data_IF_958473552736
#
_entry.id   IF_958473552736
#
_cell.length_a   1.000
_cell.length_b   1.000
_cell.length_c   1.000
_cell.angle_alpha   90.00
_cell.angle_beta   90.00
_cell.angle_gamma   90.00
#
_symmetry.space_group_name_H-M   'P 1'
#
loop_
_entity.id
_entity.type
_entity.pdbx_description
1 polymer ?
#
# COMPACT_ATOMS: atom_id res chain seq x y z
N UNK A 1 8.10 18.67 16.21
CA UNK A 1 7.12 16.96 15.81
C UNK A 1 6.56 17.02 14.63
N UNK A 2 6.75 16.47 13.68
CA UNK A 2 5.82 16.18 12.29
C UNK A 2 4.44 15.44 12.39
N UNK A 3 3.39 15.79 12.07
CA UNK A 3 2.07 15.85 11.92
C UNK A 3 1.56 14.70 10.84
N UNK A 4 3.07 14.94 9.68
CA UNK A 4 2.60 14.60 8.84
C UNK A 4 3.68 12.86 8.70
N UNK A 5 3.19 11.79 9.47
CA UNK A 5 3.75 10.44 9.42
C UNK A 5 4.39 9.56 8.54
N UNK A 6 3.60 10.60 7.52
CA UNK A 6 3.54 9.16 6.39
C UNK A 6 4.79 9.91 5.24
N UNK A 7 5.13 11.16 5.26
CA UNK A 7 6.18 11.97 4.56
C UNK A 7 7.40 11.72 5.30
N UNK A 8 7.27 11.38 6.51
CA UNK A 8 8.54 11.06 7.74
C UNK A 8 8.74 9.46 7.53
N UNK A 9 8.15 8.83 7.54
CA UNK A 9 8.30 7.34 7.21
C UNK A 9 8.85 6.98 6.16
N UNK A 10 8.08 7.49 4.59
CA UNK A 10 8.87 7.25 3.46
C UNK A 10 9.98 7.89 3.19
N UNK A 11 10.78 9.09 3.91
CA UNK A 11 11.03 10.14 3.44
C UNK A 11 12.65 9.24 2.68
N UNK A 12 13.20 7.98 3.80
CA UNK A 12 14.93 7.43 3.56
C UNK A 12 14.20 6.36 2.24
N UNK A 13 13.50 6.06 2.67
CA UNK A 13 12.84 4.57 1.36
C UNK A 13 13.19 5.12 0.03
N UNK A 14 13.77 4.09 -1.05
CA UNK A 14 14.51 3.84 -2.19
C UNK A 14 14.69 2.39 -2.75
N UNK A 15 13.47 1.79 -2.64
CA UNK A 15 13.80 0.76 -3.14
C UNK A 15 14.76 0.27 -4.55
N UNK A 16 15.25 -0.68 -5.00
CA UNK A 16 15.85 -1.22 -5.93
C UNK A 16 14.43 -1.44 -6.65
N UNK A 17 14.62 -1.65 -8.29
CA UNK A 17 13.80 -2.14 -8.73
C UNK A 17 13.46 -4.25 -8.51
N UNK A 18 12.47 -4.42 -8.26
CA UNK A 18 12.04 -5.02 -8.12
C UNK A 18 11.92 -5.47 -6.44
N UNK A 19 12.08 -4.51 -5.91
CA UNK A 19 12.27 -3.97 -4.08
C UNK A 19 11.07 -3.90 -3.65
N UNK A 20 10.06 -4.31 -2.72
CA UNK A 20 9.36 -3.09 -1.92
C UNK A 20 10.24 -3.18 -0.18
N UNK A 21 9.86 -2.11 -0.07
CA UNK A 21 10.21 -1.19 1.38
C UNK A 21 8.97 -0.84 2.02
N UNK A 22 8.95 -1.33 3.02
CA UNK A 22 7.84 -0.90 3.94
C UNK A 22 8.18 -0.49 5.51
N UNK A 23 7.08 0.69 5.93
CA UNK A 23 7.77 1.61 7.25
C UNK A 23 6.08 1.15 7.70
N UNK A 24 6.26 0.96 9.18
CA UNK A 24 4.86 1.07 9.75
C UNK A 24 4.20 2.64 10.22
N UNK A 25 3.44 2.76 10.59
CA UNK A 25 3.26 4.26 10.69
C UNK A 25 2.15 4.57 11.84
N UNK A 26 1.66 3.68 12.11
CA UNK A 26 0.30 3.19 13.78
C UNK A 26 0.28 1.79 13.29
N UNK A 27 0.11 1.61 14.80
CA UNK A 27 0.04 0.24 15.09
C UNK A 27 -0.39 0.35 16.84
N UNK A 28 -2.03 -0.29 16.51
CA UNK A 28 -2.73 -0.02 17.91
C UNK A 28 -3.49 -1.33 18.00
N UNK A 29 -4.21 -1.60 19.04
CA UNK A 29 -5.01 -2.76 19.07
C UNK A 29 -6.13 -3.08 17.85
N UNK A 30 -6.09 -1.48 17.29
CA UNK A 30 -7.47 -1.74 16.72
C UNK A 30 -7.06 -1.44 15.12
N UNK A 31 -6.01 -0.69 14.81
CA UNK A 31 -5.62 -0.53 13.76
C UNK A 31 -3.94 -0.79 13.40
N UNK A 32 -3.83 -1.15 11.74
CA UNK A 32 -2.38 -1.13 11.16
C UNK A 32 -2.54 -0.05 10.29
N UNK A 33 -1.59 0.49 10.40
CA UNK A 33 -1.34 1.43 8.98
C UNK A 33 -0.08 1.28 8.50
N UNK A 34 0.62 0.95 7.00
CA UNK A 34 1.81 0.54 7.20
C UNK A 34 1.73 1.31 5.36
N UNK A 35 3.18 1.81 5.47
CA UNK A 35 3.38 2.16 3.66
C UNK A 35 4.29 1.17 3.38
N UNK A 36 3.84 1.13 2.16
CA UNK A 36 4.76 0.02 0.84
C UNK A 36 5.32 1.55 -0.18
N UNK A 37 6.69 1.11 0.18
CA UNK A 37 7.25 1.54 -1.23
C UNK A 37 7.97 0.91 -2.43
N UNK A 38 6.66 0.91 -3.41
CA UNK A 38 7.28 -0.03 -4.43
C UNK A 38 8.25 0.30 -5.33
N UNK A 39 9.60 0.00 -5.53
CA UNK A 39 10.28 -0.11 -7.00
C UNK A 39 10.01 0.06 -8.20
N UNK A 40 10.81 0.13 -9.66
CA UNK A 40 10.47 -0.41 -10.63
C UNK A 40 10.09 -1.40 -10.61
N UNK A 41 8.80 -2.39 -11.13
CA UNK A 41 8.76 -3.97 -11.49
C UNK A 41 8.36 -4.53 -10.20
N UNK A 42 8.66 -3.55 -8.56
CA UNK A 42 8.11 -4.42 -7.54
C UNK A 42 6.39 -5.03 -7.64
N UNK A 43 6.28 -5.93 -6.36
CA UNK A 43 4.92 -5.97 -6.14
C UNK A 43 4.82 -6.46 -5.06
N UNK A 44 3.30 -6.52 -4.71
CA UNK A 44 2.99 -6.98 -3.03
C UNK A 44 1.57 -7.87 -4.04
N UNK A 45 2.33 -9.03 -3.61
CA UNK A 45 1.33 -10.45 -4.14
C UNK A 45 0.32 -10.02 -3.87
N UNK A 46 -1.15 -10.55 -4.25
CA UNK A 46 -2.50 -10.62 -3.90
C UNK A 46 -2.48 -11.56 -2.88
N UNK A 47 -3.25 -10.86 -1.96
CA UNK A 47 -3.50 -11.90 -0.59
C UNK A 47 -5.24 -11.30 0.09
N UNK A 48 -5.23 -11.72 1.08
CA UNK A 48 -6.78 -11.55 1.71
C UNK A 48 -6.96 -11.49 3.22
N UNK A 49 -7.54 -10.99 3.63
CA UNK A 49 -7.22 -10.61 5.20
C UNK A 49 -8.98 -11.26 5.05
N UNK A 50 -9.01 -12.12 6.15
CA UNK A 50 -10.41 -12.58 6.23
C UNK A 50 -11.76 -12.14 7.51
N UNK A 51 -10.90 -11.43 8.13
CA UNK A 51 -11.75 -11.05 9.42
C UNK A 51 -11.46 -9.57 9.39
N UNK A 52 -10.65 -8.95 8.74
CA UNK A 52 -9.85 -7.40 8.60
C UNK A 52 -10.37 -6.89 6.89
N UNK A 53 -11.15 -5.57 7.29
CA UNK A 53 -11.15 -4.29 6.27
C UNK A 53 -9.79 -4.10 5.98
N UNK A 54 -9.29 -3.44 4.40
CA UNK A 54 -8.12 -2.94 4.23
C UNK A 54 -8.37 -2.32 3.55
N UNK A 55 -7.84 -0.79 4.02
CA UNK A 55 -8.03 0.36 2.26
C UNK A 55 -6.37 0.48 2.23
N UNK A 56 -6.53 0.62 0.48
CA UNK A 56 -5.52 0.96 -0.23
C UNK A 56 -5.60 2.91 0.09
N UNK A 57 -4.47 3.65 -0.12
CA UNK A 57 -4.34 4.81 -0.31
C UNK A 57 -3.27 4.97 -1.11
N UNK A 58 -3.23 5.36 -2.52
CA UNK A 58 -1.97 5.89 -3.26
C UNK A 58 -2.00 7.36 -3.06
N UNK A 59 -0.59 7.27 -3.07
CA UNK A 59 -0.08 8.55 -2.26
C UNK A 59 1.07 9.02 -2.91
N UNK A 60 1.61 8.24 -4.43
CA UNK A 60 2.86 8.83 -4.98
C UNK A 60 2.76 7.37 -6.03
N UNK A 61 3.17 7.80 -7.23
CA UNK A 61 3.35 7.25 -8.45
C UNK A 61 1.75 6.74 -9.06
N UNK A 62 2.04 5.72 -9.96
CA UNK A 62 0.54 5.43 -10.53
C UNK A 62 0.98 3.69 -10.50
N UNK A 63 0.72 2.91 -9.47
CA UNK A 63 1.16 2.02 -9.15
C UNK A 63 -0.70 0.61 -9.95
N UNK A 64 -0.37 -0.33 -10.57
CA UNK A 64 -1.26 -0.95 -10.82
C UNK A 64 -2.01 -1.85 -9.55
N UNK A 65 -3.25 -1.27 -9.00
CA UNK A 65 -4.20 -2.38 -8.12
C UNK A 65 -4.73 -3.12 -8.32
N UNK A 66 -5.26 -4.35 -7.78
CA UNK A 66 -5.41 -5.47 -7.78
C UNK A 66 -6.58 -6.05 -6.78
N UNK A 67 -7.74 -5.76 -6.99
CA UNK A 67 -8.69 -6.21 -6.22
C UNK A 67 -10.13 -7.05 -6.74
N UNK A 68 -9.77 -8.64 -6.20
CA UNK A 68 -10.82 -9.68 -6.88
C UNK A 68 -10.91 -9.57 -7.90
N UNK A 69 -9.65 -9.77 -8.72
CA UNK A 69 -9.42 -10.46 -10.71
C UNK A 69 -9.53 -8.71 -11.45
N UNK A 70 -9.80 -7.21 -10.42
CA UNK A 70 -10.11 -6.57 -11.78
C UNK A 70 -8.44 -5.64 -11.09
N UNK A 71 -8.14 -5.00 -12.23
CA UNK A 71 -6.82 -4.54 -12.14
C UNK A 71 -6.78 -3.43 -12.93
N UNK A 72 -6.20 -2.47 -12.23
CA UNK A 72 -6.47 -0.77 -12.46
C UNK A 72 -4.93 -0.06 -11.94
N UNK A 73 -4.74 0.91 -13.47
CA UNK A 73 -3.38 1.80 -12.92
C UNK A 73 -4.12 2.73 -12.29
N UNK A 74 -3.42 3.39 -11.03
CA UNK A 74 -4.49 4.36 -10.28
C UNK A 74 -3.24 5.26 -10.44
N UNK A 75 -3.27 6.55 -10.94
CA UNK A 75 -2.68 7.64 -10.53
C UNK A 75 -2.88 8.47 -9.05
N UNK A 76 -1.76 8.77 -8.14
CA UNK A 76 -2.12 9.40 -7.04
C UNK A 76 -2.85 10.60 -7.33
N UNK A 77 -3.84 11.03 -6.59
CA UNK A 77 -4.06 10.10 -5.04
C UNK A 77 -5.43 8.90 -5.30
N UNK A 78 -5.32 7.94 -4.78
CA UNK A 78 -6.37 7.04 -4.95
C UNK A 78 -6.66 6.57 -3.76
N UNK A 79 -7.96 6.21 -3.89
CA UNK A 79 -8.23 5.33 -2.41
C UNK A 79 -8.83 4.58 -3.29
N UNK A 80 -8.59 2.65 -2.87
CA UNK A 80 -9.55 1.55 -3.14
C UNK A 80 -9.78 1.13 -1.83
N UNK A 81 -10.79 0.48 -1.30
CA UNK A 81 -11.38 -0.06 -0.07
C UNK A 81 -11.39 -1.53 -0.64
N UNK A 82 -10.93 -2.69 0.05
CA UNK A 82 -10.88 -3.99 0.53
C UNK A 82 -11.45 -4.35 1.30
N UNK A 83 -12.79 -4.97 0.89
CA UNK A 83 -13.70 -5.74 2.33
C UNK A 83 -13.30 -6.56 2.78
N UNK A 84 -13.68 -7.14 3.40
CA UNK A 84 -13.47 -8.65 4.15
C UNK A 84 -13.30 -9.61 3.64
N UNK A 85 -12.22 -10.07 3.10
CA UNK A 85 -12.34 -11.75 2.59
C UNK A 85 -11.48 -11.33 0.80
N UNK A 86 -11.81 -10.05 0.34
CA UNK A 86 -11.45 -9.30 -0.70
C UNK A 86 -9.86 -9.61 -1.34
N UNK A 87 -9.21 -10.07 -1.77
CA UNK A 87 -8.28 -10.52 -2.38
C UNK A 87 -7.67 -9.05 -3.15
N UNK A 88 -6.59 -9.00 -2.94
CA UNK A 88 -6.12 -7.61 -3.21
C UNK A 88 -3.95 -7.46 -2.98
N UNK A 89 -3.68 -6.81 -4.02
CA UNK A 89 -2.54 -6.20 -3.57
C UNK A 89 -2.25 -5.21 -4.84
N UNK A 90 -0.73 -4.93 -5.39
CA UNK A 90 -0.15 -3.58 -6.20
C UNK A 90 0.82 -4.31 -6.39
N UNK A 91 0.88 -3.47 -7.51
CA UNK A 91 2.18 -3.69 -8.24
C UNK A 91 2.47 -2.60 -9.04
N UNK A 92 4.07 -1.91 -9.42
CA UNK A 92 4.51 -0.74 -9.97
C UNK A 92 5.07 -1.23 -11.52
N UNK A 93 4.59 -0.73 -12.29
CA UNK A 93 4.72 -1.27 -13.83
C UNK A 93 5.65 0.09 -14.36
N UNK A 94 5.75 0.91 -13.91
CA UNK A 94 6.51 1.74 -14.02
C UNK A 94 8.04 2.64 -13.43
N UNK A 95 8.47 3.50 -14.41
CA UNK A 95 9.83 3.48 -13.87
C UNK A 95 10.48 4.34 -12.47
N UNK A 96 9.04 5.11 -12.26
CA UNK A 96 9.29 5.83 -10.82
C UNK A 96 8.50 5.00 -9.52
N UNK A 97 9.12 5.31 -8.58
CA UNK A 97 8.79 4.60 -7.04
C UNK A 97 7.23 4.85 -7.27
N UNK A 98 6.22 3.62 -6.48
CA UNK A 98 4.88 4.30 -6.32
C UNK A 98 4.67 4.11 -4.88
N UNK A 99 4.16 4.59 -4.08
CA UNK A 99 3.68 4.69 -2.66
C UNK A 99 2.09 4.65 -1.83
N UNK A 100 2.16 3.64 -1.70
CA UNK A 100 0.89 3.45 -0.70
C UNK A 100 0.80 2.71 0.65
N UNK A 101 -0.27 3.37 1.22
CA UNK A 101 -0.52 2.86 2.60
C UNK A 101 -1.70 2.14 2.62
N UNK A 102 -1.48 1.03 3.17
CA UNK A 102 -2.38 0.09 3.72
C UNK A 102 -3.21 0.43 5.15
N UNK A 103 -4.34 0.51 5.53
CA UNK A 103 -5.20 0.28 6.64
C UNK A 103 -5.95 -0.57 6.72
N UNK A 104 -5.55 -1.61 8.27
CA UNK A 104 -6.12 -2.89 8.07
C UNK A 104 -7.08 -2.53 9.62
N UNK A 105 -8.04 -3.22 9.70
CA UNK A 105 -9.00 -3.11 10.80
C UNK A 105 -10.02 -4.28 10.79
N UNK A 106 -10.42 -4.83 11.95
CA UNK A 106 -9.76 -4.79 13.24
C UNK A 106 -8.27 -5.32 13.11
N UNK A 107 -7.46 -5.15 13.62
CA UNK A 107 -6.16 -6.18 13.91
C UNK A 107 -6.34 -8.03 13.58
N UNK A 108 -5.69 -8.90 12.91
CA UNK A 108 -6.00 -9.59 12.96
C UNK A 108 -5.05 -10.63 14.18
#
# INVERSE_FOLDING_TARGET
MTLDSYAAAVADLDPDPGEVETAEILVTDDVLVKAFVLGPNAAVDPHEHADATNVFHVLEGEPTVVRDGEEAALTAPAVVPNERGAVHGARNETDDRAVLTASIAPLP
#
